data_IF_814199284646
#
_entry.id   IF_814199284646
#
_cell.length_a   1.000
_cell.length_b   1.000
_cell.length_c   1.000
_cell.angle_alpha   90.00
_cell.angle_beta   90.00
_cell.angle_gamma   90.00
#
_symmetry.space_group_name_H-M   'P 1'
#
loop_
_entity.id
_entity.type
_entity.pdbx_description
1 polymer ?
#
# COMPACT_ATOMS: atom_id res chain seq x y z
N UNK A 1 -1.66 -35.11 64.59
CA UNK A 1 -1.14 -35.95 63.69
C UNK A 1 -1.83 -35.57 62.41
N UNK A 2 -1.04 -34.74 61.24
CA UNK A 2 -0.79 -35.72 59.64
C UNK A 2 -1.57 -35.95 59.29
N UNK A 3 -2.03 -35.76 57.80
CA UNK A 3 -1.78 -35.23 57.32
C UNK A 3 -2.18 -35.12 55.94
N UNK A 4 -2.26 -33.32 55.31
CA UNK A 4 -2.61 -33.13 53.69
C UNK A 4 -2.95 -34.06 52.92
N UNK A 5 -4.55 -33.32 51.86
CA UNK A 5 -3.87 -33.29 50.73
C UNK A 5 -4.28 -31.76 50.64
N UNK A 6 -4.05 -31.38 49.60
CA UNK A 6 -4.22 -30.00 48.96
C UNK A 6 -5.11 -29.95 47.60
N UNK A 7 -6.27 -29.48 47.52
CA UNK A 7 -7.11 -29.32 46.12
C UNK A 7 -7.66 -27.73 46.35
N UNK A 8 -7.05 -26.82 46.69
CA UNK A 8 -7.89 -25.33 46.04
C UNK A 8 -7.98 -25.39 44.38
N UNK A 9 -8.48 -25.73 44.11
CA UNK A 9 -9.17 -25.07 43.04
C UNK A 9 -8.58 -23.45 42.23
N UNK A 10 -7.66 -22.97 42.12
CA UNK A 10 -6.91 -21.69 42.18
C UNK A 10 -8.27 -21.25 40.83
N UNK A 11 -9.52 -21.08 40.62
CA UNK A 11 -10.00 -20.46 39.67
C UNK A 11 -9.51 -18.67 39.51
N UNK A 12 -7.92 -18.37 39.04
CA UNK A 12 -7.78 -17.84 38.34
C UNK A 12 -8.29 -16.97 36.76
N UNK A 13 -9.55 -16.06 38.09
CA UNK A 13 -10.34 -15.32 36.82
C UNK A 13 -9.32 -14.48 35.97
N UNK A 14 -8.66 -14.85 34.72
CA UNK A 14 -8.08 -13.97 34.20
C UNK A 14 -8.83 -12.87 33.50
N UNK A 15 -9.47 -12.04 34.34
CA UNK A 15 -9.84 -10.46 33.93
C UNK A 15 -8.93 -10.15 32.53
N UNK A 16 -9.06 -10.58 32.05
CA UNK A 16 -8.13 -9.47 30.53
C UNK A 16 -8.96 -8.51 30.84
N UNK A 17 -8.32 -7.12 31.05
CA UNK A 17 -7.91 -5.91 31.23
C UNK A 17 -7.76 -5.56 29.63
N UNK A 18 -8.57 -5.80 28.79
CA UNK A 18 -8.64 -5.39 27.76
C UNK A 18 -9.19 -3.77 27.98
N UNK A 19 -8.34 -2.87 28.25
CA UNK A 19 -8.09 -1.17 27.79
C UNK A 19 -8.98 -1.13 26.48
N UNK A 20 -10.29 -1.12 26.17
CA UNK A 20 -10.85 -0.32 25.19
C UNK A 20 -10.53 0.77 25.51
N UNK A 21 -9.10 1.53 25.31
CA UNK A 21 -9.17 2.72 25.10
C UNK A 21 -10.44 3.06 24.23
N UNK A 22 -11.80 3.43 24.73
CA UNK A 22 -12.30 4.16 24.03
C UNK A 22 -11.78 5.64 23.81
N UNK A 23 -10.65 5.16 22.18
CA UNK A 23 -10.84 6.54 21.85
C UNK A 23 -11.74 7.14 21.06
N UNK A 24 -11.80 8.60 21.81
CA UNK A 24 -12.89 9.66 21.86
C UNK A 24 -13.48 9.51 20.70
N UNK A 25 -14.75 9.28 20.98
CA UNK A 25 -15.53 9.08 19.78
C UNK A 25 -16.38 10.42 19.34
N UNK A 26 -15.73 11.67 19.63
CA UNK A 26 -16.56 12.89 19.23
C UNK A 26 -16.18 12.86 17.80
N UNK A 27 -17.19 13.36 16.93
CA UNK A 27 -17.48 13.91 15.79
C UNK A 27 -16.01 13.95 14.84
N UNK A 28 -16.05 13.45 13.95
CA UNK A 28 -14.73 14.18 12.82
C UNK A 28 -14.49 15.10 12.44
N UNK A 29 -13.84 16.18 12.63
CA UNK A 29 -13.83 17.47 12.46
C UNK A 29 -13.40 17.29 10.65
N UNK A 30 -14.43 18.05 9.46
CA UNK A 30 -14.58 18.15 8.26
C UNK A 30 -13.69 19.11 7.73
N UNK A 31 -12.33 19.19 7.24
CA UNK A 31 -12.09 19.74 6.68
C UNK A 31 -12.33 19.77 4.82
N UNK A 32 -13.25 20.97 4.54
CA UNK A 32 -13.37 20.72 3.14
C UNK A 32 -13.04 22.03 1.82
N UNK A 33 -12.04 21.24 1.29
CA UNK A 33 -10.90 22.05 0.80
C UNK A 33 -11.84 22.03 -0.89
N UNK A 34 -12.42 23.30 -0.90
CA UNK A 34 -12.30 23.69 -2.93
C UNK A 34 -11.22 23.52 -3.64
N UNK A 35 -12.06 23.48 -4.79
CA UNK A 35 -11.05 23.37 -5.96
C UNK A 35 -10.23 24.84 -5.90
N UNK A 36 -8.43 24.46 -6.63
CA UNK A 36 -7.67 25.01 -6.23
C UNK A 36 -5.89 24.71 -5.98
N UNK A 37 -5.09 25.53 -6.31
CA UNK A 37 -3.31 25.10 -5.90
C UNK A 37 -3.00 25.52 -4.72
N UNK A 38 -3.09 24.70 -3.47
CA UNK A 38 -2.52 24.57 -2.30
C UNK A 38 -0.46 24.65 -2.40
N UNK A 39 0.23 25.30 -2.71
CA UNK A 39 1.23 25.40 -2.26
C UNK A 39 2.08 25.54 -0.76
N UNK A 40 1.72 24.13 -0.45
CA UNK A 40 1.93 24.26 1.51
C UNK A 40 2.19 22.88 1.88
N UNK A 41 3.29 22.84 2.63
CA UNK A 41 3.53 21.90 3.70
C UNK A 41 2.60 21.42 4.83
N UNK A 42 2.04 20.46 5.12
CA UNK A 42 1.23 19.97 6.12
C UNK A 42 1.82 19.53 7.28
N UNK A 43 1.14 20.08 8.39
CA UNK A 43 1.29 18.78 9.77
C UNK A 43 0.16 18.81 10.47
N UNK A 44 -0.41 17.49 10.71
CA UNK A 44 -1.44 17.08 11.56
C UNK A 44 -0.61 16.69 12.60
N UNK A 45 -0.56 17.86 13.56
CA UNK A 45 0.10 17.02 15.09
C UNK A 45 -0.78 15.98 15.93
N UNK A 46 -0.22 15.16 16.48
CA UNK A 46 -0.49 14.34 17.70
C UNK A 46 -2.27 14.23 18.22
N UNK A 47 -2.33 15.95 18.42
CA UNK A 47 -3.66 16.38 19.10
C UNK A 47 -4.89 16.58 18.17
N UNK A 48 -5.22 16.68 17.11
CA UNK A 48 -5.49 16.42 16.10
C UNK A 48 -6.38 15.24 15.25
N UNK A 49 -6.37 14.49 16.67
CA UNK A 49 -7.15 12.81 15.91
C UNK A 49 -8.51 13.07 15.20
N UNK A 50 -9.18 12.20 14.04
CA UNK A 50 -10.34 11.66 13.33
C UNK A 50 -10.16 13.28 13.19
N UNK A 51 -9.32 13.75 12.40
CA UNK A 51 -9.93 14.59 10.92
C UNK A 51 -9.92 13.36 9.78
N UNK A 52 -10.93 14.52 8.93
CA UNK A 52 -11.23 14.13 7.54
C UNK A 52 -11.41 15.43 6.86
N UNK A 53 -10.08 15.51 5.97
CA UNK A 53 -9.46 15.94 4.89
C UNK A 53 -9.88 15.97 4.02
N UNK A 54 -10.55 16.57 2.80
CA UNK A 54 -11.87 16.47 1.43
C UNK A 54 -11.50 17.36 0.46
N UNK A 55 -10.71 16.81 -0.49
CA UNK A 55 -10.79 17.84 -1.39
C UNK A 55 -12.53 17.60 -2.56
N UNK A 56 -11.97 18.29 -3.33
CA UNK A 56 -13.28 18.82 -4.38
C UNK A 56 -13.38 18.04 -5.36
N UNK A 57 -12.61 16.74 -5.27
CA UNK A 57 -11.75 16.06 -6.60
C UNK A 57 -10.52 16.44 -7.36
N UNK A 58 -10.17 16.33 -8.29
CA UNK A 58 -8.80 16.42 -8.85
C UNK A 58 -8.82 17.89 -8.92
N UNK A 59 -9.30 18.46 -8.95
CA UNK A 59 -8.97 19.45 -9.59
C UNK A 59 -8.67 20.78 -7.72
N UNK A 60 -9.10 20.22 -6.95
CA UNK A 60 -7.71 20.39 -5.06
C UNK A 60 -7.03 19.84 -5.29
N UNK A 61 -5.51 20.63 -5.62
CA UNK A 61 -4.37 20.32 -5.81
C UNK A 61 -3.52 20.81 -4.28
N UNK A 62 -3.15 19.32 -3.55
CA UNK A 62 -1.86 19.87 -2.91
C UNK A 62 -0.89 20.12 -3.33
N UNK A 63 0.40 20.54 -3.42
CA UNK A 63 1.17 20.61 -3.80
C UNK A 63 2.84 21.24 -2.94
N UNK A 64 3.68 20.13 -2.28
CA UNK A 64 4.50 20.11 -1.48
C UNK A 64 5.59 21.28 -1.46
N UNK A 65 6.00 21.92 -0.72
CA UNK A 65 7.21 22.60 -1.35
C UNK A 65 9.02 22.20 -0.09
N UNK A 66 8.55 21.49 0.65
CA UNK A 66 9.77 20.95 1.37
C UNK A 66 10.46 19.92 0.71
N UNK A 67 11.84 20.21 -0.07
CA UNK A 67 12.86 19.25 -0.34
C UNK A 67 14.27 19.23 0.54
N UNK A 68 14.75 17.70 0.30
CA UNK A 68 16.12 17.63 0.95
C UNK A 68 17.03 17.23 0.37
N UNK A 69 18.36 17.62 0.67
CA UNK A 69 19.62 16.97 -0.11
C UNK A 69 19.89 15.10 -0.14
N UNK A 70 20.41 14.89 -1.34
CA UNK A 70 20.36 13.90 -1.36
C UNK A 70 21.25 13.00 -0.14
N UNK A 71 22.41 13.02 0.05
CA UNK A 71 23.56 12.96 0.77
C UNK A 71 22.80 12.97 2.74
N UNK A 72 21.38 13.40 2.39
CA UNK A 72 20.87 13.53 3.76
C UNK A 72 19.91 12.08 3.88
N UNK A 73 19.90 11.68 2.83
CA UNK A 73 18.99 9.95 2.63
C UNK A 73 19.77 9.37 3.85
N UNK A 74 18.73 8.41 4.85
CA UNK A 74 17.16 8.47 4.77
C UNK A 74 16.46 9.23 5.51
N UNK A 75 16.64 10.52 5.85
CA UNK A 75 15.86 11.47 6.58
C UNK A 75 14.56 12.12 5.54
N UNK A 76 13.46 11.47 6.23
CA UNK A 76 12.55 12.23 5.99
C UNK A 76 12.20 13.56 6.85
N UNK A 77 11.70 14.85 5.09
CA UNK A 77 11.60 15.90 5.54
C UNK A 77 9.45 15.23 4.91
N UNK A 78 8.51 15.91 5.44
CA UNK A 78 7.34 15.30 5.36
C UNK A 78 6.94 17.00 4.36
N UNK A 79 5.94 16.66 3.00
CA UNK A 79 5.54 17.55 2.61
C UNK A 79 3.58 17.52 3.30
N UNK A 80 3.31 16.09 3.81
CA UNK A 80 2.36 15.99 4.87
C UNK A 80 2.83 14.81 5.73
N UNK A 81 2.93 15.39 6.85
CA UNK A 81 3.17 14.70 8.58
C UNK A 81 1.65 14.12 8.98
N UNK A 82 1.90 13.09 9.52
CA UNK A 82 0.25 12.69 10.00
C UNK A 82 0.91 11.93 11.35
N UNK A 83 0.78 12.80 12.39
CA UNK A 83 0.79 12.25 13.66
C UNK A 83 -0.18 12.24 14.62
N UNK A 84 -1.45 12.53 13.85
CA UNK A 84 -2.39 11.96 14.52
C UNK A 84 -3.26 10.79 13.98
N UNK A 85 -4.01 9.94 15.26
CA UNK A 85 -4.68 8.62 14.62
C UNK A 85 -5.97 9.48 14.45
N UNK A 86 -6.28 8.63 12.85
CA UNK A 86 -7.82 8.80 12.69
C UNK A 86 -7.98 9.46 11.70
N UNK A 87 -6.88 9.71 11.42
CA UNK A 87 -6.73 11.03 9.95
C UNK A 87 -7.34 10.17 8.87
N UNK A 88 -8.10 10.95 7.97
CA UNK A 88 -8.61 10.77 6.53
C UNK A 88 -8.03 11.62 5.69
N UNK A 89 -7.89 11.36 4.19
CA UNK A 89 -7.07 12.36 3.66
C UNK A 89 -7.84 11.71 2.05
N UNK A 90 -8.78 12.81 1.23
CA UNK A 90 -9.56 12.08 0.33
C UNK A 90 -9.43 13.09 -0.77
N UNK A 91 -9.96 12.54 -2.27
CA UNK A 91 -10.55 13.63 -3.21
C UNK A 91 -9.27 14.57 -3.48
N UNK A 92 -8.54 14.22 -3.70
CA UNK A 92 -7.27 15.55 -3.97
C UNK A 92 -6.28 14.84 -4.97
N UNK A 93 -5.91 15.78 -6.05
CA UNK A 93 -4.48 15.40 -6.54
C UNK A 93 -3.39 16.40 -5.52
N UNK A 94 -2.70 15.02 -5.61
CA UNK A 94 -1.01 15.12 -4.30
C UNK A 94 -0.16 15.11 -5.59
N UNK A 95 0.73 16.21 -4.93
CA UNK A 95 1.93 16.22 -5.88
C UNK A 95 3.41 16.74 -4.77
N UNK A 96 3.98 16.02 -5.67
CA UNK A 96 5.33 15.74 -4.60
C UNK A 96 5.84 17.80 -5.36
N UNK A 97 6.55 18.07 -4.60
CA UNK A 97 7.55 19.36 -4.33
C UNK A 97 8.03 19.44 -5.98
N UNK A 98 8.28 20.15 -6.58
CA UNK A 98 9.21 20.49 -7.38
C UNK A 98 10.59 20.32 -7.74
N UNK A 99 10.69 19.31 -8.84
CA UNK A 99 11.94 18.37 -8.64
C UNK A 99 13.27 19.23 -8.95
N UNK A 100 14.41 18.99 -7.58
CA UNK A 100 15.51 19.94 -7.72
C UNK A 100 16.42 19.19 -7.90
N UNK A 101 17.57 19.14 -8.50
CA UNK A 101 18.95 17.98 -8.71
C UNK A 101 19.82 17.99 -7.55
N UNK A 102 19.91 16.56 -7.12
CA UNK A 102 20.77 16.46 -5.88
C UNK A 102 19.49 16.74 -4.38
N UNK A 103 18.32 16.45 -4.57
CA UNK A 103 17.54 16.58 -3.65
C UNK A 103 16.30 15.56 -3.61
N UNK A 104 16.09 15.34 -2.94
CA UNK A 104 14.31 14.04 -3.03
C UNK A 104 13.74 15.09 -1.88
N UNK A 105 11.94 14.24 -2.10
CA UNK A 105 11.07 14.60 -1.41
C UNK A 105 10.24 13.70 -0.57
N UNK A 106 9.98 13.49 0.44
CA UNK A 106 9.60 13.00 1.32
C UNK A 106 7.62 13.12 1.19
N UNK A 107 6.62 12.91 0.27
CA UNK A 107 5.71 13.19 0.32
C UNK A 107 4.64 13.25 1.19
N UNK A 108 3.72 11.98 1.46
CA UNK A 108 3.46 12.02 3.19
C UNK A 108 3.97 10.85 3.87
N UNK A 109 3.98 11.06 4.97
CA UNK A 109 4.68 10.32 5.87
C UNK A 109 3.87 10.36 7.55
N UNK A 110 3.79 9.07 7.72
CA UNK A 110 2.67 8.46 8.36
C UNK A 110 3.39 8.02 10.05
N UNK A 111 3.15 8.12 10.57
CA UNK A 111 3.36 7.79 12.47
C UNK A 111 2.53 7.73 13.41
N UNK A 112 1.43 7.63 12.68
CA UNK A 112 0.23 7.20 13.74
C UNK A 112 -0.94 6.32 13.21
N UNK A 113 -1.86 5.79 13.89
CA UNK A 113 -2.92 4.24 13.51
C UNK A 113 -3.88 5.05 12.96
N UNK A 114 -4.68 4.27 12.53
CA UNK A 114 -6.13 4.42 11.70
C UNK A 114 -5.98 5.09 10.77
N UNK A 115 -4.98 5.68 10.01
CA UNK A 115 -5.05 6.44 9.18
C UNK A 115 -5.75 6.06 7.98
N UNK A 116 -6.56 6.90 6.80
CA UNK A 116 -6.79 6.61 5.95
C UNK A 116 -6.56 7.33 4.55
N UNK A 117 -6.35 6.61 3.98
CA UNK A 117 -5.62 7.52 2.05
C UNK A 117 -5.95 7.01 1.45
N UNK A 118 -7.37 7.37 0.82
CA UNK A 118 -8.24 7.07 -0.64
C UNK A 118 -8.76 8.12 -1.51
N UNK A 119 -9.27 7.59 -2.60
CA UNK A 119 -9.63 8.20 -4.01
C UNK A 119 -9.02 9.38 -4.57
N UNK A 120 -7.62 9.65 -4.24
CA UNK A 120 -6.69 10.70 -4.19
C UNK A 120 -6.06 10.23 -5.79
N UNK A 121 -5.24 11.49 -6.54
CA UNK A 121 -4.11 11.14 -7.64
C UNK A 121 -3.21 11.69 -7.49
N UNK A 122 -2.19 10.75 -6.41
CA UNK A 122 -0.60 11.21 -6.63
C UNK A 122 0.57 11.38 -8.01
N UNK A 123 0.87 12.50 -7.57
CA UNK A 123 1.91 12.34 -8.97
C UNK A 123 2.90 12.91 -8.45
N UNK A 124 3.77 12.30 -8.59
CA UNK A 124 5.38 11.57 -7.62
C UNK A 124 6.69 12.37 -8.89
N UNK A 125 7.68 13.36 -8.89
CA UNK A 125 8.92 13.61 -10.21
C UNK A 125 9.34 12.23 -9.53
N UNK A 126 9.94 11.55 -10.72
CA UNK A 126 10.79 10.54 -10.96
C UNK A 126 12.14 11.03 -10.57
N UNK A 127 12.74 9.75 -10.24
CA UNK A 127 14.12 10.68 -9.87
C UNK A 127 15.40 9.97 -10.65
N UNK A 128 16.33 10.76 -9.98
CA UNK A 128 18.04 10.40 -10.61
C UNK A 128 18.97 9.28 -9.46
N UNK A 129 19.27 8.66 -9.72
CA UNK A 129 19.96 7.73 -8.82
C UNK A 129 21.65 7.79 -8.61
N UNK A 130 21.53 9.01 -9.56
CA UNK A 130 23.34 9.39 -9.51
C UNK A 130 23.32 9.98 -8.06
N UNK A 131 22.55 10.28 -7.56
CA UNK A 131 23.15 10.23 -5.75
C UNK A 131 21.56 9.31 -4.99
N UNK A 132 20.92 8.80 -5.13
CA UNK A 132 20.47 8.59 -4.47
C UNK A 132 19.00 9.18 -4.20
N UNK A 133 18.24 10.04 -5.23
CA UNK A 133 16.87 10.85 -5.05
C UNK A 133 16.03 10.27 -5.90
N UNK A 134 15.26 9.35 -4.96
CA UNK A 134 14.31 8.93 -5.46
C UNK A 134 12.41 9.25 -4.87
N UNK A 135 12.01 10.00 -5.15
CA UNK A 135 10.63 10.47 -5.22
C UNK A 135 9.48 9.17 -4.34
N UNK A 136 9.28 9.85 -3.14
CA UNK A 136 8.53 8.74 -2.47
C UNK A 136 7.02 9.54 -2.04
N UNK A 137 5.67 8.89 -2.62
CA UNK A 137 4.80 9.19 -2.87
C UNK A 137 4.28 9.32 -0.77
N UNK A 138 4.08 7.95 -0.10
CA UNK A 138 3.97 7.79 0.98
C UNK A 138 4.66 7.10 1.55
N UNK A 139 5.57 7.45 2.75
CA UNK A 139 5.81 6.71 3.64
C UNK A 139 5.48 6.43 4.95
N UNK A 140 5.53 5.49 5.73
CA UNK A 140 5.55 5.76 7.57
C UNK A 140 6.78 5.87 8.15
N UNK A 141 6.54 6.34 9.17
CA UNK A 141 7.99 6.80 10.02
C UNK A 141 8.30 5.39 10.28
N UNK A 142 9.75 5.33 10.18
CA UNK A 142 11.21 4.17 10.59
C UNK A 142 10.89 3.96 12.25
N UNK A 143 11.01 3.20 12.94
CA UNK A 143 10.82 3.30 14.50
C UNK A 143 12.80 3.32 15.10
N UNK A 144 13.67 3.49 13.95
CA UNK A 144 14.61 3.88 14.71
C UNK A 144 14.38 5.68 14.70
N UNK A 145 13.71 6.12 13.42
CA UNK A 145 14.01 7.81 13.54
C UNK A 145 12.73 7.82 14.98
N UNK A 146 11.35 7.21 15.06
CA UNK A 146 10.62 7.83 15.71
C UNK A 146 10.03 6.34 16.98
N UNK A 147 11.10 6.40 17.97
CA UNK A 147 10.61 5.71 18.96
C UNK A 147 9.52 5.09 19.27
N UNK A 148 9.02 4.11 18.92
CA UNK A 148 7.52 4.01 19.53
C UNK A 148 6.53 4.19 18.66
N UNK A 149 6.68 4.93 17.13
CA UNK A 149 6.26 5.07 16.72
C UNK A 149 4.85 3.74 16.27
N UNK A 150 3.81 4.06 15.70
CA UNK A 150 3.03 2.71 15.46
C UNK A 150 1.69 2.80 14.33
N UNK A 151 1.92 2.52 13.45
CA UNK A 151 0.90 2.74 12.16
C UNK A 151 0.63 2.05 11.56
N UNK A 152 -0.47 0.87 12.98
CA UNK A 152 -1.92 -0.20 13.17
C UNK A 152 -2.94 0.31 12.13
N UNK A 153 -3.76 -0.43 11.46
CA UNK A 153 -4.41 -0.02 10.84
C UNK A 153 -4.49 1.14 9.83
N UNK A 154 -3.39 1.43 9.73
CA UNK A 154 -3.57 2.50 8.28
C UNK A 154 -3.53 1.81 7.38
N UNK A 155 -5.13 1.85 6.29
CA UNK A 155 -5.60 1.88 4.94
C UNK A 155 -5.09 3.17 3.97
N UNK A 156 -4.21 2.11 2.84
CA UNK A 156 -4.35 3.11 1.46
C UNK A 156 -5.22 2.73 0.32
N UNK A 157 -6.15 2.71 -0.01
CA UNK A 157 -7.02 2.31 -0.98
C UNK A 157 -7.72 3.60 -1.87
N UNK A 158 -7.91 2.90 -3.42
CA UNK A 158 -8.54 3.12 -4.41
C UNK A 158 -7.78 4.62 -5.01
N UNK A 159 -7.06 4.50 -4.68
CA UNK A 159 -5.46 5.76 -5.05
C UNK A 159 -5.36 5.51 -6.59
N UNK A 160 -4.78 6.89 -6.93
CA UNK A 160 -3.97 6.70 -8.46
C UNK A 160 -2.67 7.04 -8.39
N UNK A 161 -1.38 6.37 -8.65
CA UNK A 161 -0.74 6.93 -8.17
C UNK A 161 0.27 7.17 -9.87
N UNK A 162 1.14 8.29 -10.44
CA UNK A 162 1.42 8.36 -12.02
C UNK A 162 2.73 9.22 -11.32
N UNK A 163 4.04 9.47 -12.11
CA UNK A 163 5.25 9.94 -12.37
C UNK A 163 4.73 11.35 -12.59
N UNK A 164 5.23 12.28 -12.52
CA UNK A 164 5.60 13.41 -13.38
C UNK A 164 7.35 13.21 -13.84
N UNK A 165 7.15 14.42 -15.20
CA UNK A 165 8.33 14.11 -15.58
C UNK A 165 9.76 15.08 -15.36
N UNK A 166 10.41 14.24 -14.46
CA UNK A 166 11.68 14.17 -14.20
C UNK A 166 12.78 12.81 -14.33
N UNK A 167 13.61 13.23 -14.14
CA UNK A 167 15.15 12.19 -13.77
C UNK A 167 14.48 11.10 -15.04
N UNK A 168 15.28 10.06 -14.42
CA UNK A 168 15.58 8.26 -15.73
C UNK A 168 14.69 7.26 -14.41
N UNK A 169 14.65 7.66 -12.99
CA UNK A 169 14.73 6.10 -12.75
C UNK A 169 13.67 5.74 -11.89
N UNK A 170 12.32 6.34 -12.11
CA UNK A 170 11.28 6.57 -11.75
C UNK A 170 10.70 6.99 -10.15
N UNK A 171 9.63 6.66 -9.72
CA UNK A 171 9.01 6.81 -8.64
C UNK A 171 8.94 6.06 -7.60
N UNK A 172 8.85 6.02 -6.56
CA UNK A 172 8.51 4.89 -5.49
C UNK A 172 7.07 5.42 -4.72
N UNK A 173 6.20 4.50 -5.28
CA UNK A 173 4.52 4.98 -4.35
C UNK A 173 4.87 4.87 -2.36
N UNK A 174 4.78 3.39 -2.46
CA UNK A 174 4.44 3.69 -0.46
C UNK A 174 5.50 2.77 -0.01
N UNK A 175 6.35 3.24 0.59
CA UNK A 175 7.00 2.43 1.92
C UNK A 175 6.89 2.71 3.39
N UNK A 176 6.41 1.20 3.30
CA UNK A 176 5.80 0.90 4.47
C UNK A 176 6.96 0.32 5.49
N UNK A 177 7.57 1.04 6.27
CA UNK A 177 8.93 1.37 6.91
C UNK A 177 8.45 0.37 8.38
N UNK A 178 9.65 -0.48 8.98
CA UNK A 178 9.70 -1.37 10.29
C UNK A 178 8.97 -0.96 11.54
N UNK A 179 8.03 -0.37 12.27
CA UNK A 179 7.36 0.03 13.03
C UNK A 179 7.56 -0.56 14.46
N UNK A 180 7.04 0.04 15.60
CA UNK A 180 6.83 -0.85 16.76
C UNK A 180 6.40 -2.10 16.84
N UNK A 181 6.60 -3.32 17.16
CA UNK A 181 6.19 -4.67 17.20
C UNK A 181 4.70 -4.88 17.95
N UNK A 182 4.18 -5.55 17.50
CA UNK A 182 3.21 -6.20 18.16
C UNK A 182 1.77 -5.29 17.36
N UNK A 183 1.95 -4.18 16.47
CA UNK A 183 1.18 -3.59 15.34
C UNK A 183 0.04 -4.58 14.97
N UNK A 184 -1.27 -4.29 14.66
CA UNK A 184 -2.03 -4.92 13.84
C UNK A 184 -1.87 -4.46 12.12
N UNK A 185 -2.98 -5.12 11.20
CA UNK A 185 -3.20 -5.06 9.99
C UNK A 185 -2.53 -3.61 9.53
N UNK A 186 -1.97 -3.58 8.46
CA UNK A 186 -1.67 -2.49 7.43
C UNK A 186 -2.56 -2.76 6.18
N UNK A 187 -3.32 -2.02 5.60
CA UNK A 187 -3.83 -2.25 4.38
C UNK A 187 -3.06 -1.63 2.98
N UNK A 188 -2.91 -2.51 2.23
CA UNK A 188 -2.94 -1.45 0.57
C UNK A 188 -3.44 -2.12 -0.61
N UNK A 189 -4.89 -1.62 -0.75
CA UNK A 189 -5.86 -2.45 -1.33
C UNK A 189 -6.26 -1.70 -2.80
N UNK A 190 -6.77 -2.15 -3.87
CA UNK A 190 -7.46 -1.47 -5.29
C UNK A 190 -6.65 -0.19 -5.51
N UNK A 191 -5.44 0.58 -5.22
CA UNK A 191 -4.90 1.07 -5.88
C UNK A 191 -4.00 1.11 -7.41
N UNK A 192 -4.21 1.87 -8.36
CA UNK A 192 -3.56 1.58 -8.93
C UNK A 192 -2.58 2.54 -9.34
N UNK A 193 -1.51 2.21 -10.05
CA UNK A 193 0.28 2.75 -10.09
C UNK A 193 0.82 2.35 -11.71
N UNK A 194 1.14 3.39 -12.27
CA UNK A 194 1.41 3.94 -13.84
C UNK A 194 2.59 4.63 -14.09
N UNK A 195 3.35 4.53 -15.01
CA UNK A 195 4.38 5.51 -15.55
C UNK A 195 5.30 4.98 -15.34
N UNK A 196 6.58 5.99 -15.50
CA UNK A 196 7.68 5.58 -14.55
C UNK A 196 7.69 4.95 -13.40
N UNK A 197 7.32 3.80 -13.03
CA UNK A 197 7.30 3.29 -11.65
C UNK A 197 8.51 2.39 -11.55
N UNK A 198 9.49 2.93 -10.06
CA UNK A 198 10.37 2.18 -10.08
C UNK A 198 9.93 1.16 -9.32
N UNK A 199 9.31 1.55 -7.81
CA UNK A 199 8.52 0.39 -6.94
C UNK A 199 6.94 0.95 -6.80
N UNK A 200 6.53 -0.01 -6.77
CA UNK A 200 4.98 0.13 -6.25
C UNK A 200 5.25 0.06 -4.66
N UNK A 201 5.18 -1.06 -4.19
CA UNK A 201 5.19 -1.14 -2.14
C UNK A 201 6.32 -1.68 -2.07
N UNK A 202 6.57 -1.02 -0.67
CA UNK A 202 7.55 -1.69 0.24
C UNK A 202 6.98 -2.10 1.31
N UNK A 203 7.42 -3.59 2.10
CA UNK A 203 6.70 -3.67 3.33
C UNK A 203 8.00 -4.39 4.49
N UNK A 204 8.65 -3.72 5.31
CA UNK A 204 9.30 -3.65 6.43
C UNK A 204 8.75 -4.18 7.59
N UNK A 205 7.49 -4.73 7.62
CA UNK A 205 6.64 -5.07 8.86
C UNK A 205 5.44 -6.12 8.73
N UNK A 206 5.61 -6.77 9.83
CA UNK A 206 4.93 -7.89 10.10
C UNK A 206 3.44 -7.48 9.61
N UNK A 207 2.22 -8.31 9.44
CA UNK A 207 1.05 -7.81 9.48
C UNK A 207 0.29 -6.82 8.40
N UNK A 208 0.64 -7.89 7.36
CA UNK A 208 0.30 -6.44 6.07
C UNK A 208 -0.47 -7.05 5.13
N UNK A 209 -1.32 -6.79 4.47
CA UNK A 209 -2.34 -6.75 3.42
C UNK A 209 -2.41 -6.13 1.87
N UNK A 210 -1.40 -6.68 1.06
CA UNK A 210 -1.37 -6.21 -0.04
C UNK A 210 -2.41 -6.61 -1.44
N UNK A 211 -3.01 -5.94 -1.60
CA UNK A 211 -4.40 -6.78 -2.52
C UNK A 211 -5.55 -5.93 -3.29
N UNK A 212 -5.55 -6.49 -4.42
CA UNK A 212 -6.07 -6.09 -5.50
C UNK A 212 -5.56 -5.02 -6.47
N UNK A 213 -4.42 -4.53 -6.06
CA UNK A 213 -3.49 -3.42 -6.86
C UNK A 213 -3.38 -3.66 -8.61
N UNK A 214 -3.47 -2.89 -9.37
CA UNK A 214 -2.91 -2.68 -10.47
C UNK A 214 -1.74 -1.80 -10.54
N UNK A 215 -0.59 -2.61 -11.08
CA UNK A 215 0.89 -2.16 -10.93
C UNK A 215 1.55 -2.51 -12.33
N UNK A 216 1.74 -1.18 -12.74
CA UNK A 216 1.99 -0.99 -14.22
C UNK A 216 3.40 -0.18 -14.61
N UNK A 217 4.53 -0.94 -14.89
CA UNK A 217 5.81 -0.01 -14.87
C UNK A 217 6.13 0.38 -16.73
N UNK A 218 5.83 1.63 -16.97
CA UNK A 218 6.91 1.97 -18.41
C UNK A 218 8.33 1.93 -18.44
N UNK A 219 8.70 1.42 -17.59
CA UNK A 219 10.57 1.16 -17.31
C UNK A 219 10.51 -0.11 -18.07
N UNK A 220 11.83 -0.34 -18.51
CA UNK A 220 12.41 -1.13 -18.72
C UNK A 220 13.02 -1.66 -17.05
N UNK A 221 13.24 -3.14 -17.15
CA UNK A 221 13.95 -3.69 -16.00
C UNK A 221 15.31 -3.23 -15.38
N UNK A 222 15.73 -2.12 -14.11
CA UNK A 222 16.98 -2.14 -13.98
C UNK A 222 17.84 -3.38 -13.97
N UNK A 223 19.18 -3.58 -13.75
CA UNK A 223 20.36 -4.45 -13.25
C UNK A 223 20.14 -4.18 -11.68
N UNK A 224 20.50 -5.62 -11.25
CA UNK A 224 20.68 -5.76 -9.57
C UNK A 224 21.98 -4.35 -8.75
N UNK A 225 22.44 -4.02 -8.25
CA UNK A 225 22.85 -3.18 -7.75
C UNK A 225 23.09 -1.81 -8.08
N UNK A 226 22.20 -1.23 -9.38
CA UNK A 226 21.69 0.01 -9.51
C UNK A 226 22.44 0.43 -10.88
N UNK A 227 23.22 -0.28 -11.49
CA UNK A 227 23.95 0.33 -12.25
C UNK A 227 23.43 0.87 -13.59
N UNK A 228 22.46 0.60 -14.16
CA UNK A 228 21.16 1.34 -15.48
C UNK A 228 19.53 1.33 -14.41
N UNK A 229 19.44 2.37 -15.26
CA UNK A 229 17.97 3.16 -15.17
C UNK A 229 17.17 2.18 -15.51
N UNK A 230 16.19 1.59 -14.99
CA UNK A 230 14.91 0.98 -14.58
C UNK A 230 14.31 0.64 -13.44
N UNK A 231 12.97 -0.16 -13.85
CA UNK A 231 12.08 -0.55 -12.82
C UNK A 231 12.82 -1.88 -12.12
N UNK A 232 12.52 -1.93 -10.44
CA UNK A 232 13.19 -2.81 -9.83
C UNK A 232 12.60 -3.72 -9.25
N UNK A 233 11.30 -3.51 -8.45
CA UNK A 233 10.45 -4.01 -7.51
C UNK A 233 9.29 -4.22 -8.00
N UNK A 234 7.96 -4.59 -8.38
CA UNK A 234 6.84 -4.74 -8.16
C UNK A 234 6.23 -4.19 -6.70
N UNK A 235 6.37 -5.37 -6.29
CA UNK A 235 6.05 -5.77 -4.59
C UNK A 235 7.38 -5.89 -4.10
N UNK A 236 7.40 -5.61 -3.13
CA UNK A 236 8.94 -5.61 -1.90
C UNK A 236 8.37 -5.98 -0.81
N UNK A 237 8.02 -7.17 0.07
CA UNK A 237 8.52 -7.53 1.07
C UNK A 237 9.19 -8.56 1.46
N UNK A 238 10.12 -7.40 2.35
CA UNK A 238 11.75 -7.57 2.98
C UNK A 238 11.97 -6.33 4.30
N UNK A 239 12.44 -6.66 4.89
CA UNK A 239 13.20 -5.51 5.96
C UNK A 239 14.46 -5.26 5.45
N UNK A 240 14.92 -3.99 4.49
CA UNK A 240 16.03 -3.44 4.13
C UNK A 240 16.43 -2.26 5.09
N UNK A 241 15.99 -2.41 6.25
CA UNK A 241 16.10 -0.99 7.13
C UNK A 241 17.18 -0.78 8.05
N UNK A 242 16.86 0.44 8.42
CA UNK A 242 18.73 0.69 9.12
C UNK A 242 18.73 0.29 10.79
N UNK A 243 19.17 -1.15 10.42
CA UNK A 243 19.78 -1.49 11.98
C UNK A 243 19.94 -3.43 11.28
N UNK A 244 19.58 -3.35 10.49
CA UNK A 244 19.69 -4.82 10.08
C UNK A 244 18.16 -5.49 10.02
N UNK A 245 18.10 -6.62 9.07
CA UNK A 245 16.80 -7.25 8.88
C UNK A 245 16.01 -7.93 10.42
N UNK A 246 14.47 -7.88 9.94
CA UNK A 246 13.86 -8.15 11.46
C UNK A 246 12.89 -9.46 11.05
N UNK A 247 12.58 -10.25 11.78
CA UNK A 247 11.49 -11.39 10.87
C UNK A 247 10.53 -10.93 10.73
N UNK A 248 9.72 -11.25 9.82
CA UNK A 248 7.95 -11.16 9.41
C UNK A 248 7.12 -12.09 9.39
N UNK A 249 6.31 -11.80 9.84
CA UNK A 249 5.22 -12.59 10.13
C UNK A 249 3.52 -12.23 9.29
N UNK A 250 2.56 -12.92 8.76
CA UNK A 250 1.50 -12.45 8.31
C UNK A 250 1.17 -11.48 7.45
N UNK A 251 2.14 -11.64 6.07
CA UNK A 251 1.68 -10.69 4.98
C UNK A 251 0.98 -11.72 4.01
N UNK A 252 -0.15 -11.08 3.42
CA UNK A 252 -1.03 -11.44 1.81
C UNK A 252 -1.02 -10.29 1.40
N UNK A 253 -0.38 -11.25 -0.11
CA UNK A 253 -0.13 -10.46 -1.45
C UNK A 253 -1.42 -11.05 -2.50
N UNK A 254 -1.94 -10.40 -2.43
CA UNK A 254 -3.09 -11.02 -3.00
C UNK A 254 -3.78 -10.87 -4.60
N UNK A 255 -4.62 -11.19 -5.45
CA UNK A 255 -5.44 -10.49 -6.30
C UNK A 255 -4.81 -9.02 -7.05
N UNK A 256 -3.05 -9.37 -7.25
CA UNK A 256 -2.42 -7.98 -7.51
C UNK A 256 -2.19 -8.21 -9.01
N UNK A 257 -2.62 -7.31 -9.85
CA UNK A 257 -1.25 -7.20 -11.56
C UNK A 257 -0.47 -6.36 -11.04
N UNK A 258 1.07 -7.61 -11.46
CA UNK A 258 2.14 -6.72 -11.33
C UNK A 258 3.00 -7.07 -13.51
N UNK A 259 3.15 -5.96 -13.92
CA UNK A 259 3.84 -6.02 -15.14
C UNK A 259 4.35 -4.17 -15.88
N UNK A 260 5.00 -4.83 -16.73
CA UNK A 260 5.31 -4.09 -17.71
C UNK A 260 4.24 -3.61 -18.36
N UNK A 261 4.03 -1.81 -19.03
CA UNK A 261 3.36 -1.77 -19.46
C UNK A 261 3.28 -2.37 -21.78
N UNK A 262 3.99 -2.92 -21.65
CA UNK A 262 4.47 -3.48 -23.13
C UNK A 262 5.60 -4.42 -23.10
N UNK A 263 5.94 -4.66 -24.18
CA UNK A 263 7.81 -6.10 -24.66
C UNK A 263 8.29 -5.28 -24.21
N UNK A 264 9.14 -5.61 -23.49
CA UNK A 264 10.34 -5.02 -23.00
C UNK A 264 10.47 -4.21 -21.62
N UNK A 265 9.29 -3.70 -21.53
CA UNK A 265 9.16 -2.92 -20.06
C UNK A 265 8.57 -4.25 -19.37
N UNK A 266 9.04 -3.74 -17.76
CA UNK A 266 8.53 -4.80 -16.37
C UNK A 266 9.26 -4.18 -15.34
N UNK A 267 9.13 -5.01 -14.09
CA UNK A 267 10.37 -5.25 -13.49
C UNK A 267 11.25 -5.90 -13.26
N UNK A 268 12.57 -5.94 -12.71
CA UNK A 268 13.65 -6.88 -12.42
C UNK A 268 13.10 -8.29 -11.63
N UNK A 269 12.39 -7.75 -10.27
CA UNK A 269 11.75 -8.85 -9.67
C UNK A 269 9.63 -7.99 -9.39
N UNK A 270 8.78 -8.60 -10.15
CA UNK A 270 7.45 -8.50 -9.94
C UNK A 270 6.73 -8.59 -8.69
N UNK A 271 7.06 -9.68 -7.73
CA UNK A 271 7.15 -9.71 -6.57
C UNK A 271 8.37 -10.25 -5.68
N UNK A 272 9.48 -9.90 -4.88
CA UNK A 272 9.93 -10.08 -3.72
C UNK A 272 9.60 -10.51 -2.38
N UNK A 273 10.05 -11.72 -2.28
CA UNK A 273 10.15 -12.21 -0.56
C UNK A 273 11.71 -12.09 -0.37
N UNK A 274 11.74 -11.73 0.95
CA UNK A 274 12.71 -11.58 1.89
C UNK A 274 14.60 -10.99 1.58
N UNK A 275 15.20 -11.27 2.85
CA UNK A 275 16.36 -10.78 2.37
C UNK A 275 17.16 -11.52 3.13
N UNK A 276 18.93 -11.71 2.94
CA UNK A 276 19.70 -12.58 3.89
C UNK A 276 19.60 -11.81 5.42
N UNK A 277 19.24 -13.18 6.35
CA UNK A 277 18.73 -12.82 7.84
C UNK A 277 17.62 -12.35 8.51
N UNK A 278 16.93 -12.43 7.39
CA UNK A 278 14.94 -11.96 8.13
C UNK A 278 14.94 -13.47 7.81
N UNK A 279 14.17 -13.86 8.50
CA UNK A 279 12.91 -14.79 8.99
C UNK A 279 11.37 -14.86 8.26
N UNK A 280 10.48 -14.92 7.48
CA UNK A 280 9.49 -15.09 7.25
C UNK A 280 8.76 -16.04 8.15
N UNK A 281 7.44 -16.15 8.11
CA UNK A 281 6.37 -16.84 8.47
C UNK A 281 4.97 -16.43 7.80
N UNK A 282 4.22 -17.28 7.76
CA UNK A 282 2.36 -17.38 7.70
C UNK A 282 2.55 -16.24 6.14
N UNK A 283 3.51 -16.85 5.27
CA UNK A 283 3.40 -15.82 4.00
C UNK A 283 2.40 -16.21 2.67
N UNK A 284 1.50 -15.55 2.43
CA UNK A 284 0.53 -15.62 1.36
C UNK A 284 0.94 -15.03 0.13
N UNK A 285 0.86 -15.57 -0.85
CA UNK A 285 0.89 -15.18 -2.55
C UNK A 285 -0.04 -15.89 -3.43
N UNK A 286 -1.85 -15.35 -3.44
CA UNK A 286 -2.35 -16.27 -4.71
C UNK A 286 -3.23 -15.29 -4.79
N UNK A 287 -3.92 -15.71 -6.29
CA UNK A 287 -4.66 -15.24 -7.27
C UNK A 287 -4.05 -13.66 -8.07
N UNK A 288 -2.81 -13.62 -7.93
CA UNK A 288 -1.83 -12.58 -8.55
C UNK A 288 -1.44 -12.77 -9.85
N UNK A 289 -1.29 -11.82 -10.97
CA UNK A 289 -1.31 -12.03 -12.33
C UNK A 289 0.16 -11.30 -12.46
N UNK A 290 1.32 -12.36 -12.50
CA UNK A 290 3.04 -11.44 -12.66
C UNK A 290 3.19 -11.93 -13.97
N UNK A 291 3.78 -10.61 -14.89
CA UNK A 291 3.84 -10.83 -16.48
C UNK A 291 4.76 -9.58 -16.97
N UNK A 292 5.79 -10.39 -18.17
CA UNK A 292 6.77 -9.45 -18.32
C UNK A 292 8.04 -8.64 -17.67
N UNK A 293 8.06 -9.23 -16.98
CA UNK A 293 9.17 -9.20 -15.36
C UNK A 293 10.67 -9.88 -15.95
N UNK A 294 11.52 -9.75 -15.04
CA UNK A 294 13.00 -10.55 -15.40
C UNK A 294 12.51 -11.49 -14.19
N UNK A 295 12.25 -11.50 -13.18
CA UNK A 295 11.77 -12.77 -12.27
C UNK A 295 10.06 -12.69 -12.10
N UNK A 296 9.49 -13.33 -12.22
CA UNK A 296 7.70 -13.09 -11.52
C UNK A 296 8.10 -12.91 -10.11
N UNK A 297 8.63 -13.81 -9.11
CA UNK A 297 8.84 -14.31 -7.99
C UNK A 297 10.01 -14.18 -7.43
N UNK A 298 10.48 -13.59 -6.68
CA UNK A 298 12.00 -13.53 -6.42
C UNK A 298 11.56 -14.49 -4.49
N UNK A 299 12.14 -15.38 -4.52
CA UNK A 299 12.24 -15.99 -2.77
C UNK A 299 14.19 -15.97 -2.34
N UNK A 300 14.25 -15.28 -1.32
CA UNK A 300 16.00 -14.99 -0.90
C UNK A 300 16.29 -15.13 0.17
N UNK A 301 16.90 -16.11 0.55
CA UNK A 301 18.12 -16.09 1.23
C UNK A 301 19.56 -16.66 0.46
N UNK A 302 20.60 -16.30 0.12
CA UNK A 302 21.79 -16.82 -0.41
C UNK A 302 22.59 -16.67 1.54
N UNK A 303 22.75 -17.19 2.03
CA UNK A 303 23.44 -16.77 3.18
C UNK A 303 23.62 -17.75 4.31
N UNK A 304 22.44 -17.97 5.35
CA UNK A 304 22.02 -18.27 6.27
C UNK A 304 20.71 -19.49 5.74
N UNK A 305 21.20 -20.74 6.68
CA UNK A 305 20.45 -21.79 7.12
C UNK A 305 18.89 -21.20 7.77
N UNK A 306 17.88 -21.00 6.89
CA UNK A 306 16.26 -20.96 7.28
C UNK A 306 15.33 -21.66 6.71
N UNK A 307 14.29 -21.50 6.47
CA UNK A 307 12.95 -22.11 6.05
C UNK A 307 12.00 -21.25 6.06
N UNK A 308 12.55 -20.27 5.23
CA UNK A 308 11.26 -19.46 4.72
C UNK A 308 10.69 -19.68 3.48
N UNK A 309 11.15 -20.31 2.53
CA UNK A 309 10.58 -20.99 1.71
C UNK A 309 9.15 -21.93 2.01
N UNK A 310 9.37 -22.88 3.24
CA UNK A 310 8.26 -23.60 3.51
C UNK A 310 7.04 -22.58 4.58
N UNK A 311 7.70 -21.72 4.48
CA UNK A 311 6.48 -20.30 5.57
C UNK A 311 5.96 -19.79 4.42
N UNK A 312 6.25 -20.14 3.13
CA UNK A 312 5.41 -19.64 1.88
C UNK A 312 4.76 -19.94 1.21
N UNK A 313 2.97 -19.95 1.27
CA UNK A 313 2.31 -20.42 0.28
C UNK A 313 2.49 -19.49 -1.05
N UNK A 314 2.62 -20.24 -2.19
CA UNK A 314 2.54 -19.55 -3.35
C UNK A 314 1.61 -20.52 -4.44
N UNK A 315 0.36 -19.96 -4.39
CA UNK A 315 -0.86 -21.08 -5.11
C UNK A 315 -1.78 -19.82 -5.82
N UNK A 316 -2.33 -20.59 -7.13
CA UNK A 316 -3.31 -20.14 -7.78
C UNK A 316 -3.40 -18.89 -8.34
N UNK A 317 -1.96 -18.59 -8.87
CA UNK A 317 -1.51 -16.79 -9.32
C UNK A 317 -1.10 -17.46 -11.25
N UNK A 318 -1.18 -16.20 -11.92
CA UNK A 318 -1.19 -16.12 -12.59
C UNK A 318 0.70 -15.32 -13.06
N UNK A 319 1.68 -16.47 -13.70
CA UNK A 319 2.80 -16.43 -13.53
C UNK A 319 3.15 -16.59 -15.01
N UNK A 320 2.96 -15.88 -16.15
CA UNK A 320 3.43 -16.08 -17.40
C UNK A 320 3.98 -15.02 -18.22
N UNK A 321 5.18 -15.37 -18.94
CA UNK A 321 5.51 -14.13 -19.91
C UNK A 321 6.68 -13.78 -19.03
N UNK A 322 7.24 -13.93 -18.17
CA UNK A 322 8.55 -13.35 -17.38
C UNK A 322 9.84 -14.04 -18.28
N UNK A 323 11.12 -13.98 -17.71
CA UNK A 323 12.34 -14.40 -17.96
C UNK A 323 12.72 -15.36 -17.27
N UNK A 324 11.98 -15.37 -16.25
CA UNK A 324 12.00 -16.74 -15.05
C UNK A 324 10.70 -16.25 -14.49
N UNK A 325 10.25 -17.38 -13.80
CA UNK A 325 8.77 -17.73 -13.08
C UNK A 325 8.79 -17.07 -11.85
N UNK A 326 9.41 -18.34 -11.13
CA UNK A 326 9.71 -17.96 -9.69
C UNK A 326 11.50 -18.76 -9.72
N UNK A 327 12.03 -18.23 -8.79
CA UNK A 327 13.03 -18.03 -8.69
C UNK A 327 13.70 -17.94 -7.37
N UNK A 328 14.16 -19.55 -6.36
CA UNK A 328 14.03 -19.24 -5.33
C UNK A 328 15.64 -19.65 -4.67
N UNK A 329 16.35 -18.57 -4.05
CA UNK A 329 17.75 -18.42 -3.78
C UNK A 329 17.63 -19.59 -2.37
N UNK A 330 17.26 -19.84 -1.62
CA UNK A 330 17.56 -20.87 -0.46
C UNK A 330 17.85 -22.13 -1.04
N UNK A 331 19.01 -22.44 -0.06
CA UNK A 331 20.00 -23.93 -0.20
C UNK A 331 18.96 -25.57 0.57
N UNK A 332 18.04 -25.10 1.77
CA UNK A 332 18.12 -25.88 2.39
C UNK A 332 16.70 -26.21 2.69
N UNK A 333 15.14 -24.75 1.89
CA UNK A 333 14.20 -24.58 2.00
C UNK A 333 13.37 -24.82 0.70
N UNK A 334 12.54 -25.80 0.69
CA UNK A 334 12.01 -25.86 -0.39
C UNK A 334 10.64 -25.24 -0.16
N UNK A 335 10.57 -24.91 -1.78
CA UNK A 335 9.19 -23.31 -1.94
C UNK A 335 8.03 -24.22 -2.52
N UNK A 336 6.71 -24.54 -1.93
CA UNK A 336 5.75 -24.54 -3.04
C UNK A 336 5.24 -23.70 -3.76
N UNK A 337 5.39 -24.08 -5.36
CA UNK A 337 4.79 -23.37 -5.97
C UNK A 337 3.28 -24.34 -6.43
N UNK A 338 2.63 -24.77 -6.09
CA UNK A 338 1.75 -25.46 -6.31
C UNK A 338 0.59 -24.90 -7.30
N UNK A 339 0.09 -25.16 -7.61
CA UNK A 339 -1.85 -24.58 -8.54
C UNK A 339 -1.28 -23.09 -9.37
N UNK A 340 -0.05 -22.76 -9.68
CA UNK A 340 -0.16 -21.81 -10.65
C UNK A 340 -0.20 -21.99 -12.13
N UNK A 341 -0.86 -21.26 -12.68
CA UNK A 341 -0.73 -20.82 -14.18
C UNK A 341 0.80 -20.56 -14.30
N UNK A 342 1.50 -21.13 -15.53
CA UNK A 342 2.91 -20.73 -16.29
C UNK A 342 2.56 -19.93 -17.24
N UNK A 343 1.99 -20.33 -18.10
CA UNK A 343 1.66 -19.88 -19.65
C UNK A 343 1.53 -21.02 -20.65
N UNK A 344 1.70 -22.38 -20.15
CA UNK A 344 1.73 -23.87 -20.83
C UNK A 344 0.99 -24.56 -19.47
N UNK A 345 0.03 -25.29 -20.54
CA UNK A 345 -0.43 -26.90 -19.82
C UNK A 345 0.38 -28.05 -19.77
N UNK A 346 1.80 -27.90 -19.66
CA UNK A 346 2.76 -28.43 -18.94
C UNK A 346 3.33 -28.35 -17.56
N UNK A 347 3.26 -26.86 -17.45
CA UNK A 347 3.25 -26.14 -16.18
C UNK A 347 5.12 -25.87 -16.57
N UNK A 348 5.40 -25.44 -15.30
CA UNK A 348 6.87 -24.23 -15.36
C UNK A 348 7.71 -24.83 -16.54
N UNK A 349 8.17 -24.35 -16.79
CA UNK A 349 9.83 -24.58 -18.32
C UNK A 349 9.04 -25.63 -19.46
N UNK A 350 8.10 -26.28 -19.34
CA UNK A 350 7.89 -27.10 -20.08
C UNK A 350 6.84 -26.72 -21.47
N UNK A 351 6.93 -26.84 -22.65
CA UNK A 351 6.39 -26.44 -23.67
C UNK A 351 5.12 -27.54 -24.12
N UNK A 352 3.96 -27.15 -24.38
CA UNK A 352 2.79 -27.66 -24.92
C UNK A 352 2.96 -28.03 -26.46
N UNK A 353 3.62 -27.77 -27.08
CA UNK A 353 4.02 -27.44 -28.41
C UNK A 353 3.64 -26.44 -29.46
N UNK A 354 2.58 -24.80 -28.57
CA UNK A 354 2.49 -24.15 -28.76
C UNK A 354 2.90 -22.42 -28.31
N UNK A 355 2.88 -23.18 -26.83
CA UNK A 355 3.62 -22.36 -25.72
C UNK A 355 4.51 -22.64 -24.85
N UNK A 356 5.73 -22.28 -24.45
CA UNK A 356 6.65 -22.59 -23.21
C UNK A 356 6.22 -22.21 -21.92
N UNK A 357 5.90 -22.73 -20.70
CA UNK A 357 5.69 -22.80 -19.84
C UNK A 357 7.50 -21.52 -18.84
N UNK A 358 6.59 -20.18 -18.10
CA UNK A 358 7.83 -19.87 -17.37
C UNK A 358 8.63 -20.55 -16.43
N UNK A 359 10.24 -20.69 -16.71
CA UNK A 359 10.90 -21.63 -15.71
C UNK A 359 11.31 -20.91 -14.31
N UNK A 360 11.14 -22.40 -13.86
CA UNK A 360 11.21 -22.04 -12.28
C UNK A 360 13.10 -22.43 -11.75
N UNK A 361 13.42 -22.00 -10.61
CA UNK A 361 15.18 -21.78 -10.34
C UNK A 361 15.14 -22.20 -8.88
N UNK A 362 16.02 -23.11 -8.67
CA UNK A 362 16.60 -23.42 -7.13
C UNK A 362 15.39 -24.56 -6.78
N UNK A 363 14.95 -24.36 -5.29
CA UNK A 363 14.58 -26.17 -4.77
C UNK A 363 12.86 -24.75 -4.23
N UNK A 364 12.03 -25.21 -5.93
CA UNK A 364 10.95 -24.95 -6.10
C UNK A 364 10.10 -26.01 -6.42
N UNK A 365 9.20 -26.64 -5.91
CA UNK A 365 8.21 -27.85 -6.05
C UNK A 365 7.09 -27.44 -6.45
N UNK A 366 6.58 -28.11 -8.01
CA UNK A 366 5.33 -27.71 -8.65
C UNK A 366 4.45 -28.57 -9.18
N UNK A 367 3.49 -28.78 -8.42
CA UNK A 367 2.04 -29.65 -8.96
C UNK A 367 1.75 -29.15 -10.42
N UNK A 368 1.93 -29.88 -11.35
CA UNK A 368 1.31 -29.54 -12.57
C UNK A 368 -0.58 -29.54 -12.53
N UNK A 369 -1.01 -28.17 -13.02
CA UNK A 369 -2.12 -28.07 -13.14
C UNK A 369 -2.31 -28.54 -14.54
N UNK A 370 -3.52 -29.09 -15.22
CA UNK A 370 -4.59 -29.42 -15.75
C UNK A 370 -5.35 -28.18 -16.81
N UNK A 371 -5.61 -27.71 -15.71
CA UNK A 371 -6.61 -26.08 -15.92
C UNK A 371 -5.38 -25.03 -16.26
N UNK A 372 -6.44 -24.30 -17.08
CA UNK A 372 -5.34 -23.10 -17.64
C UNK A 372 -5.21 -21.75 -16.86
N UNK A 373 -4.75 -20.77 -17.59
CA UNK A 373 -5.10 -19.61 -17.08
C UNK A 373 -6.73 -19.27 -16.10
N UNK A 374 -6.16 -18.69 -15.02
CA UNK A 374 -7.65 -18.88 -14.27
C UNK A 374 -8.11 -19.72 -13.75
N UNK A 375 -7.41 -21.05 -13.89
CA UNK A 375 -7.92 -22.27 -13.28
C UNK A 375 -9.23 -22.85 -14.55
N UNK A 376 -9.24 -22.30 -15.70
CA UNK A 376 -10.26 -22.78 -16.78
C UNK A 376 -9.66 -24.50 -17.71
N UNK A 377 -10.29 -25.55 -17.98
CA UNK A 377 -9.79 -25.93 -19.11
C UNK A 377 -10.23 -24.79 -20.66
N UNK A 378 -8.83 -25.11 -20.89
CA UNK A 378 -8.58 -24.61 -22.62
C UNK A 378 -7.92 -25.23 -23.28
N UNK A 379 -7.73 -26.48 -22.78
CA UNK A 379 -6.98 -27.68 -23.71
C UNK A 379 -7.89 -28.32 -24.54
N UNK A 380 -9.09 -28.87 -23.70
CA UNK A 380 -10.30 -29.69 -23.90
C UNK A 380 -9.81 -31.48 -24.29
N UNK A 381 -8.97 -31.70 -23.84
CA UNK A 381 -8.61 -33.06 -23.19
C UNK A 381 -9.34 -33.75 -21.89
N UNK A 382 -10.47 -34.75 -22.60
CA UNK A 382 -11.66 -34.85 -21.25
C UNK A 382 -11.26 -35.52 -20.33
N UNK A 383 -10.24 -36.12 -19.60
CA UNK A 383 -10.13 -37.31 -18.43
C UNK A 383 -9.67 -36.53 -17.15
N UNK A 384 -10.70 -34.90 -17.21
CA UNK A 384 -9.93 -34.60 -15.75
C UNK A 384 -10.80 -33.75 -15.39
N UNK A 385 -12.28 -33.57 -15.95
CA UNK A 385 -13.73 -32.55 -16.12
C UNK A 385 -14.44 -33.36 -14.61
N UNK A 386 -14.67 -33.06 -13.43
CA UNK A 386 -15.41 -33.55 -12.87
C UNK A 386 -15.19 -32.14 -11.62
N UNK A 387 -16.54 -31.24 -11.35
CA UNK A 387 -17.03 -30.76 -10.40
C UNK A 387 -16.65 -29.30 -10.32
N UNK A 388 -17.04 -28.44 -11.00
CA UNK A 388 -17.66 -27.25 -10.45
C UNK A 388 -18.77 -26.78 -10.93
N UNK A 389 -19.65 -26.21 -9.84
CA UNK A 389 -20.94 -25.51 -10.08
C UNK A 389 -21.72 -25.01 -9.03
N UNK A 390 -21.07 -23.86 -9.80
CA UNK A 390 -22.42 -22.63 -9.36
C UNK A 390 -22.79 -21.42 -10.66
N UNK A 391 -24.04 -21.50 -10.64
CA UNK A 391 -24.61 -20.44 -11.60
C UNK A 391 -24.32 -18.98 -10.57
N UNK A 392 -24.23 -17.99 -11.11
CA UNK A 392 -23.49 -16.50 -10.65
C UNK A 392 -24.65 -16.20 -9.34
N UNK A 393 -26.31 -16.44 -9.51
CA UNK A 393 -27.40 -16.68 -7.83
C UNK A 393 -26.57 -15.60 -7.12
N UNK A 394 -26.66 -13.93 -7.76
CA UNK A 394 -26.43 -12.85 -6.92
C UNK A 394 -28.06 -12.84 -6.50
N UNK A 395 -28.98 -13.13 -7.74
CA UNK A 395 -30.54 -12.80 -7.17
C UNK A 395 -31.20 -11.91 -6.93
N UNK A 396 -30.40 -10.51 -8.13
CA UNK A 396 -30.60 -9.54 -8.49
C UNK A 396 -31.19 -9.67 -10.09
N UNK A 397 -32.13 -8.52 -10.56
CA UNK A 397 -32.12 -7.56 -11.61
C UNK A 397 -31.09 -6.60 -11.56
N UNK A 398 -31.32 -5.79 -13.27
CA UNK A 398 -30.43 -4.67 -13.62
C UNK A 398 -31.82 -3.52 -13.55
N UNK A 399 -32.65 -3.80 -13.28
CA UNK A 399 -33.99 -3.20 -12.79
C UNK A 399 -34.15 -2.75 -11.93
N UNK A 400 -33.36 -3.46 -10.11
CA UNK A 400 -34.02 -3.27 -9.44
C UNK A 400 -32.84 -2.18 -8.45
N UNK A 401 -31.99 -1.71 -8.53
CA UNK A 401 -30.92 -0.71 -8.18
C UNK A 401 -31.69 0.59 -8.47
N UNK A 402 -32.67 0.73 -8.77
CA UNK A 402 -33.89 2.29 -8.60
C UNK A 402 -34.27 3.00 -7.43
N UNK A 403 -34.39 1.78 -6.31
CA UNK A 403 -35.81 2.28 -5.49
C UNK A 403 -35.46 1.73 -3.94
N UNK A 404 -34.87 3.00 -3.55
CA UNK A 404 -34.50 3.36 -2.17
C UNK A 404 -33.98 4.68 -1.87
N UNK A 405 -35.21 5.68 -1.51
CA UNK A 405 -34.94 7.58 -1.47
C UNK A 405 -35.58 7.54 -0.18
N UNK A 406 -34.91 8.53 0.74
CA UNK A 406 -34.62 9.47 1.72
C UNK A 406 -36.27 9.19 2.71
N UNK A 407 -35.94 9.42 3.80
CA UNK A 407 -35.79 10.79 4.65
C UNK A 407 -35.51 11.12 6.23
N UNK A 408 -35.59 12.14 6.37
CA UNK A 408 -34.59 12.48 7.91
C UNK A 408 -35.37 13.51 9.25
N UNK A 409 -34.92 14.34 10.07
CA UNK A 409 -35.10 14.29 11.01
C UNK A 409 -35.26 14.07 12.76
N UNK A 410 -35.18 14.11 13.79
CA UNK A 410 -34.11 15.49 14.08
C UNK A 410 -34.32 15.30 15.92
N UNK A 411 -33.64 16.33 16.79
CA UNK A 411 -32.69 16.92 17.39
C UNK A 411 -31.42 16.94 18.22
N UNK A 412 -30.75 17.87 18.67
CA UNK A 412 -30.37 18.51 19.87
C UNK A 412 -28.89 19.20 19.90
N UNK A 413 -29.26 20.39 20.41
CA UNK A 413 -27.63 21.38 20.88
C UNK A 413 -26.70 21.38 19.51
N UNK A 414 -26.11 22.57 19.73
CA UNK A 414 -24.56 23.31 19.25
C UNK A 414 -23.39 22.53 19.29
N UNK A 415 -23.07 21.52 18.58
CA UNK A 415 -21.15 21.93 18.84
C UNK A 415 -20.50 22.58 18.37
N UNK A 416 -19.26 22.24 18.80
CA UNK A 416 -17.86 23.13 18.10
C UNK A 416 -18.41 22.48 16.65
N UNK A 417 -18.05 23.48 15.41
CA UNK A 417 -17.81 23.39 14.03
C UNK A 417 -17.24 21.82 14.01
N UNK A 418 -18.13 21.13 12.96
CA UNK A 418 -18.37 19.71 12.31
C UNK A 418 -16.99 20.09 11.32
N UNK A 419 -17.92 21.38 9.97
CA UNK A 419 -17.13 21.41 9.04
C UNK A 419 -16.53 23.00 9.06
N UNK A 420 -14.90 22.58 8.57
CA UNK A 420 -14.63 23.91 8.60
C UNK A 420 -14.00 24.07 6.58
N UNK A 421 -14.49 24.77 6.17
CA UNK A 421 -13.51 25.40 4.86
C UNK A 421 -12.69 26.06 4.36
N UNK A 422 -11.91 25.85 3.04
CA UNK A 422 -11.00 26.40 2.39
C UNK A 422 -10.83 26.13 1.36
N UNK A 423 -10.44 27.74 1.12
CA UNK A 423 -10.53 28.16 -0.81
C UNK A 423 -9.69 28.81 -1.06
N UNK A 424 -8.16 28.67 -2.05
CA UNK A 424 -7.07 29.61 -2.13
C UNK A 424 -7.33 30.65 -2.68
N UNK A 425 -8.73 30.81 -3.57
CA UNK A 425 -9.10 32.19 -3.98
C UNK A 425 -9.75 33.07 -2.57
N UNK A 426 -9.49 32.94 -1.78
CA UNK A 426 -10.42 33.60 -0.50
C UNK A 426 -9.57 34.94 -0.41
N UNK A 427 -10.32 36.31 -0.13
CA UNK A 427 -9.70 37.21 0.14
C UNK A 427 -10.08 38.11 1.31
N UNK A 428 -10.71 37.62 2.01
CA UNK A 428 -11.67 37.78 3.40
C UNK A 428 -10.57 38.17 4.49
N UNK A 429 -10.95 38.71 5.73
CA UNK A 429 -10.31 38.49 6.83
C UNK A 429 -10.54 36.62 7.26
N UNK A 430 -9.51 36.33 8.39
CA UNK A 430 -9.68 34.50 8.64
C UNK A 430 -11.12 34.70 9.23
N UNK A 431 -11.90 34.14 9.22
CA UNK A 431 -13.14 33.78 10.04
C UNK A 431 -14.49 34.49 9.05
N UNK A 432 -14.71 35.39 7.99
CA UNK A 432 -15.27 36.15 7.44
C UNK A 432 -15.98 35.96 5.94
N UNK A 433 -16.61 35.45 5.73
CA UNK A 433 -17.37 34.67 4.01
C UNK A 433 -16.84 36.40 3.19
N UNK A 434 -16.42 36.21 2.06
CA UNK A 434 -16.56 37.04 1.09
C UNK A 434 -17.28 37.23 -0.14
N UNK A 435 -17.81 35.43 -0.08
CA UNK A 435 -18.71 35.52 -1.81
C UNK A 435 -20.25 35.59 -1.62
N UNK A 436 -21.23 35.64 -0.33
CA UNK A 436 -22.26 36.05 -0.26
C UNK A 436 -22.89 35.20 -1.05
N UNK A 437 -22.53 33.57 -1.50
CA UNK A 437 -23.26 32.68 -2.43
C UNK A 437 -22.60 31.13 -1.74
N UNK A 438 -21.64 30.75 -1.09
CA UNK A 438 -21.09 29.88 -1.15
C UNK A 438 -22.23 29.07 -0.01
N UNK A 439 -21.44 28.11 0.36
CA UNK A 439 -21.85 26.78 1.69
C UNK A 439 -21.44 27.67 2.83
N UNK A 440 -20.61 28.61 3.19
CA UNK A 440 -20.13 29.64 3.91
C UNK A 440 -20.97 30.08 4.85
N UNK A 441 -21.83 31.00 3.51
CA UNK A 441 -23.26 31.77 3.94
C UNK A 441 -24.35 31.49 4.84
N UNK A 442 -24.39 30.16 5.21
CA UNK A 442 -25.55 29.90 5.98
C UNK A 442 -25.69 29.67 7.63
N UNK A 443 -24.18 28.95 7.96
CA UNK A 443 -24.57 28.68 9.27
C UNK A 443 -22.92 28.72 10.10
N UNK A 444 -22.41 30.21 10.03
CA UNK A 444 -21.10 30.58 10.84
C UNK A 444 -19.90 30.07 10.81
N UNK A 445 -19.45 29.17 9.35
CA UNK A 445 -18.39 28.58 9.45
C UNK A 445 -17.01 29.36 9.76
N UNK A 446 -15.95 29.13 10.49
CA UNK A 446 -14.58 29.77 9.98
C UNK A 446 -14.14 28.76 8.07
N UNK A 447 -13.45 29.51 7.90
CA UNK A 447 -13.04 29.83 6.44
C UNK A 447 -11.37 30.38 6.07
N UNK A 448 -10.97 29.50 5.34
CA UNK A 448 -9.32 29.93 5.24
C UNK A 448 -8.21 29.60 3.82
N UNK A 449 -7.64 30.43 3.95
CA UNK A 449 -6.75 30.67 2.89
C UNK A 449 -6.15 29.40 2.58
N UNK A 450 -5.68 28.72 3.68
CA UNK A 450 -4.27 27.36 3.45
C UNK A 450 -4.73 26.20 4.59
N UNK A 451 -4.52 25.02 4.19
CA UNK A 451 -5.27 23.86 4.85
C UNK A 451 -4.66 24.07 6.14
N UNK A 452 -3.47 24.55 6.41
CA UNK A 452 -2.59 24.49 7.47
C UNK A 452 -3.22 25.21 8.75
N UNK A 453 -3.68 26.34 7.98
CA UNK A 453 -4.83 27.06 8.94
C UNK A 453 -5.66 26.77 9.52
N UNK A 454 -6.80 25.79 8.67
CA UNK A 454 -8.13 25.24 9.10
C UNK A 454 -7.31 23.46 9.86
N UNK A 455 -6.43 22.92 9.68
CA UNK A 455 -6.05 21.96 10.37
C UNK A 455 -5.61 22.99 11.75
N UNK A 456 -5.01 23.92 12.03
CA UNK A 456 -4.84 24.66 13.32
C UNK A 456 -5.78 24.84 13.89
N UNK A 457 -6.78 24.86 12.91
CA UNK A 457 -8.04 25.79 13.69
C UNK A 457 -9.16 24.56 14.37
N UNK A 458 -9.46 23.52 13.62
CA UNK A 458 -10.09 22.32 13.74
C UNK A 458 -9.61 21.85 15.02
N UNK A 459 -10.37 20.72 16.20
CA UNK A 459 -9.62 21.11 17.53
C UNK A 459 -8.80 20.20 17.80
#
# INVERSE_FOLDING_TARGET
MNTKFNQAVLAVLFVCLFTFLAVGNGAATVINVAAGLYTEDLTIPATKTNLEIVGAGPTSIIQGVATVPAILFPQANPNIEILASGVKIHGFTIKSPAFVAGNYSSGIVIGAQNVEIYSNAFQCWAGDLSNGDIGQAIQTYHVAAVPGVNVSGLNVHDNTFTHLTAGTWGYEAIYINRDAPGGILVTVQNNTFSGNLFRAVTVERSNVTVTGNSIITDLVPTVDGFATAGAYEGISVRDAGFGGPVDQTGITVTNNTIKGSGVGNGFLQGLRLGITGESMSSITVTGNTLSGNTTGVLVKDPGVADNVATQITLANNNIDGNATGVNNLETDGALSADNNWWGSYKGAGLSDGFRTGDSVSGMVTVTIVTLGEYGVDSDGVAPNDDTDANDDNDGYSDADEVALVSNALDNLSPAAPSNIYVNADFTGSIGTDPDGGGPATKMGYDAFTTIQAAINAAQ
#
